data_IF_785070128219
#
_entry.id   IF_785070128219
#
_cell.length_a   1.000
_cell.length_b   1.000
_cell.length_c   1.000
_cell.angle_alpha   90.00
_cell.angle_beta   90.00
_cell.angle_gamma   90.00
#
_symmetry.space_group_name_H-M   'P 1'
#
loop_
_entity.id
_entity.type
_entity.pdbx_description
1 polymer ?
#
# COMPACT_ATOMS: atom_id res chain seq x y z
N UNK A 1 31.85 20.20 -13.00
CA UNK A 1 30.80 19.18 -14.27
C UNK A 1 30.32 18.10 -13.80
N UNK A 2 28.71 18.35 -12.67
CA UNK A 2 28.68 17.65 -12.24
C UNK A 2 28.22 16.01 -13.09
N UNK A 3 28.82 14.64 -12.89
CA UNK A 3 28.12 13.92 -13.17
C UNK A 3 26.31 13.45 -12.95
N UNK A 4 25.89 13.83 -13.98
CA UNK A 4 24.56 13.30 -13.67
C UNK A 4 24.28 11.63 -14.11
N UNK A 5 24.15 11.19 -12.85
CA UNK A 5 24.20 9.90 -13.09
C UNK A 5 22.98 9.40 -13.90
N UNK A 6 22.66 8.73 -15.08
CA UNK A 6 22.08 8.62 -15.93
C UNK A 6 21.08 6.79 -16.06
N UNK A 7 20.35 7.15 -15.59
CA UNK A 7 19.19 5.80 -15.10
C UNK A 7 19.35 4.82 -16.06
N UNK A 8 19.39 3.49 -16.05
CA UNK A 8 19.19 3.30 -17.29
C UNK A 8 17.83 2.39 -17.84
N UNK A 9 18.03 3.03 -19.24
CA UNK A 9 16.93 2.91 -20.42
C UNK A 9 16.36 1.29 -20.48
N UNK A 10 15.63 0.91 -20.68
CA UNK A 10 15.02 -0.44 -20.44
C UNK A 10 14.00 -0.74 -21.20
N UNK A 11 14.00 -1.66 -22.46
CA UNK A 11 13.02 -2.32 -23.32
C UNK A 11 11.89 -2.22 -22.62
N UNK A 12 10.79 -2.07 -24.05
CA UNK A 12 9.47 -2.34 -23.25
C UNK A 12 9.32 -4.09 -23.25
N UNK A 13 9.58 -4.83 -21.93
CA UNK A 13 8.35 -5.86 -21.55
C UNK A 13 8.96 -6.13 -19.86
N UNK A 14 9.17 -5.09 -19.38
CA UNK A 14 9.63 -5.40 -17.50
C UNK A 14 9.23 -5.98 -17.13
N UNK A 15 9.29 -7.08 -16.36
CA UNK A 15 9.28 -7.77 -15.39
C UNK A 15 9.06 -6.86 -13.92
N UNK A 16 8.27 -6.09 -13.73
CA UNK A 16 8.16 -5.37 -12.31
C UNK A 16 8.83 -5.59 -11.08
N UNK A 17 9.83 -5.30 -10.55
CA UNK A 17 10.14 -5.31 -9.47
C UNK A 17 9.68 -6.36 -8.45
N UNK A 18 9.64 -7.48 -8.00
CA UNK A 18 8.78 -7.95 -6.90
C UNK A 18 8.69 -6.88 -5.26
N UNK A 19 10.28 -6.77 -5.28
CA UNK A 19 10.59 -6.28 -4.21
C UNK A 19 11.40 -5.43 -4.30
N UNK A 20 12.32 -4.33 -3.37
CA UNK A 20 12.93 -3.42 -3.14
C UNK A 20 13.45 -3.06 -2.02
N UNK A 21 14.44 -3.87 -1.43
CA UNK A 21 14.96 -3.07 -0.12
C UNK A 21 16.36 -3.58 0.14
N UNK A 22 17.13 -3.08 1.27
CA UNK A 22 18.39 -2.41 1.35
C UNK A 22 19.48 -4.09 1.37
N UNK A 23 19.50 -4.76 2.09
CA UNK A 23 19.50 -6.43 2.25
C UNK A 23 19.02 -7.22 2.59
N UNK A 24 18.45 -8.46 2.33
CA UNK A 24 17.67 -9.51 2.59
C UNK A 24 18.22 -10.17 3.91
N UNK A 25 19.54 -10.33 3.75
CA UNK A 25 20.46 -10.90 4.63
C UNK A 25 20.17 -10.43 6.14
N UNK A 26 19.53 -9.51 6.54
CA UNK A 26 18.91 -8.49 7.78
C UNK A 26 17.59 -9.79 8.27
N UNK A 27 17.13 -10.06 7.26
CA UNK A 27 16.15 -11.06 7.48
C UNK A 27 15.78 -11.79 8.64
N UNK A 28 17.15 -13.03 9.25
CA UNK A 28 17.09 -13.51 10.22
C UNK A 28 16.67 -12.50 11.75
N UNK A 29 17.50 -11.41 11.83
CA UNK A 29 17.37 -10.66 12.52
C UNK A 29 16.10 -10.18 12.82
N UNK A 30 15.48 -9.56 11.27
CA UNK A 30 14.05 -8.67 11.25
C UNK A 30 12.87 -9.83 12.08
N UNK A 31 13.27 -11.48 11.75
CA UNK A 31 12.11 -11.99 12.34
C UNK A 31 12.11 -12.17 13.64
N UNK A 32 13.53 -12.12 14.16
CA UNK A 32 13.90 -12.03 15.65
C UNK A 32 12.88 -10.99 16.43
N UNK A 33 12.58 -10.00 16.34
CA UNK A 33 12.59 -8.57 16.51
C UNK A 33 11.11 -8.74 16.34
N UNK A 34 10.30 -9.37 15.39
CA UNK A 34 8.98 -9.76 14.86
C UNK A 34 8.20 -10.41 15.80
N UNK A 35 9.32 -11.48 16.07
CA UNK A 35 8.52 -12.06 17.09
C UNK A 35 8.34 -11.62 18.69
N UNK A 36 9.28 -10.36 18.85
CA UNK A 36 8.85 -9.89 20.27
C UNK A 36 8.11 -9.07 20.21
N UNK A 37 8.06 -8.35 18.82
CA UNK A 37 7.02 -7.03 18.73
C UNK A 37 5.44 -8.02 18.84
N UNK A 38 5.34 -8.96 18.07
CA UNK A 38 4.03 -9.79 18.35
C UNK A 38 3.69 -10.24 19.48
N UNK A 39 4.37 -10.55 20.76
CA UNK A 39 3.73 -10.77 21.98
C UNK A 39 3.32 -9.13 22.83
N UNK A 40 3.90 -7.85 22.02
CA UNK A 40 3.83 -6.26 22.98
C UNK A 40 2.31 -6.36 21.72
N UNK A 41 1.88 -6.93 20.96
CA UNK A 41 0.93 -6.45 19.96
C UNK A 41 -0.32 -7.09 20.13
N UNK A 42 -0.92 -7.31 21.45
CA UNK A 42 -2.03 -8.46 21.48
C UNK A 42 -3.05 -8.14 20.69
N UNK A 43 -3.57 -6.78 19.75
CA UNK A 43 -4.73 -6.54 19.27
C UNK A 43 -4.40 -7.49 18.30
N UNK A 44 -3.67 -7.19 17.29
CA UNK A 44 -3.04 -7.89 16.17
C UNK A 44 -3.36 -9.72 16.07
N UNK A 45 -2.39 -9.82 17.25
CA UNK A 45 -2.53 -11.31 17.57
C UNK A 45 -3.93 -11.75 17.77
N UNK A 46 -4.75 -11.41 18.19
CA UNK A 46 -6.43 -11.51 18.85
C UNK A 46 -6.77 -11.70 17.65
N UNK A 47 -6.76 -10.68 16.35
CA UNK A 47 -7.14 -10.13 15.25
C UNK A 47 -7.39 -11.22 14.23
N UNK A 48 -5.72 -11.81 14.26
CA UNK A 48 -5.25 -12.73 13.85
C UNK A 48 -6.24 -14.18 14.16
N UNK A 49 -6.12 -14.69 15.01
CA UNK A 49 -7.04 -15.51 15.81
C UNK A 49 -8.64 -15.58 15.24
N UNK A 50 -8.97 -14.31 15.76
CA UNK A 50 -10.22 -14.23 15.58
C UNK A 50 -10.84 -13.90 14.12
N UNK A 51 -10.38 -14.01 13.10
CA UNK A 51 -10.59 -13.46 11.59
C UNK A 51 -10.26 -14.22 10.50
N UNK A 52 -8.38 -14.74 10.98
CA UNK A 52 -8.07 -15.67 10.33
C UNK A 52 -8.87 -17.06 9.69
N UNK A 53 -9.12 -17.59 10.42
CA UNK A 53 -9.83 -18.64 9.54
C UNK A 53 -11.22 -18.11 8.55
N UNK A 54 -11.63 -16.75 9.08
CA UNK A 54 -12.74 -16.09 7.97
C UNK A 54 -12.24 -16.14 6.53
N UNK A 55 -10.39 -15.68 6.83
CA UNK A 55 -10.05 -14.91 5.56
C UNK A 55 -10.63 -13.93 5.02
N UNK A 56 -11.73 -12.78 5.55
CA UNK A 56 -12.06 -11.76 5.32
C UNK A 56 -11.52 -10.78 4.18
N UNK A 57 -10.18 -11.23 3.92
CA UNK A 57 -9.18 -10.19 3.11
C UNK A 57 -8.75 -10.86 1.71
N UNK A 58 -9.22 -11.92 1.83
CA UNK A 58 -9.20 -13.48 0.48
C UNK A 58 -8.90 -12.86 -0.60
N UNK A 59 -8.52 -12.39 -1.80
CA UNK A 59 -8.63 -12.44 -2.97
C UNK A 59 -8.76 -10.33 -3.12
N UNK A 60 -8.52 -9.74 -1.98
CA UNK A 60 -8.09 -8.45 -2.58
C UNK A 60 -6.77 -7.88 -1.72
N UNK A 61 -6.39 -7.14 -2.46
CA UNK A 61 -5.19 -5.98 -2.91
C UNK A 61 -5.36 -5.12 -2.31
N UNK A 62 -3.98 -5.49 -1.12
CA UNK A 62 -3.68 -4.15 -0.42
C UNK A 62 -2.40 -3.38 -0.56
N UNK A 63 -2.54 -1.92 -0.72
CA UNK A 63 -1.34 -1.56 -0.87
C UNK A 63 -1.91 -0.56 0.43
N UNK A 64 -0.15 -0.57 1.03
CA UNK A 64 -0.03 0.06 2.13
C UNK A 64 1.91 1.18 2.45
N UNK A 65 0.78 2.58 2.84
CA UNK A 65 2.10 3.63 2.88
C UNK A 65 2.54 3.69 4.22
N UNK A 66 2.98 2.97 4.96
CA UNK A 66 2.92 3.80 6.57
C UNK A 66 4.35 3.28 6.55
N UNK A 67 5.25 3.76 7.90
CA UNK A 67 6.75 4.00 7.73
C UNK A 67 6.84 2.05 7.91
N UNK A 68 7.83 1.31 7.15
CA UNK A 68 8.35 0.05 7.37
C UNK A 68 8.80 0.08 8.34
N UNK A 69 8.60 -0.68 9.73
CA UNK A 69 9.34 -0.81 11.08
C UNK A 69 8.84 -2.17 11.36
N UNK A 70 9.43 -2.62 12.55
CA UNK A 70 9.05 -3.74 13.03
C UNK A 70 7.67 -4.10 13.29
N UNK A 71 6.84 -2.83 14.01
CA UNK A 71 5.37 -3.16 13.96
C UNK A 71 4.33 -3.44 13.05
N UNK A 72 4.60 -2.32 11.88
CA UNK A 72 4.43 -2.61 10.78
C UNK A 72 4.28 -3.62 9.71
N UNK A 73 5.46 -4.77 10.09
CA UNK A 73 6.05 -5.98 10.05
C UNK A 73 4.66 -6.64 10.51
N UNK A 74 4.23 -6.63 11.54
CA UNK A 74 3.06 -7.42 12.43
C UNK A 74 1.77 -7.23 12.02
N UNK A 75 1.40 -5.86 11.22
CA UNK A 75 0.50 -5.60 10.42
C UNK A 75 0.48 -6.25 9.31
N UNK A 76 1.19 -5.61 8.70
CA UNK A 76 1.66 -6.57 7.14
C UNK A 76 1.23 -7.70 7.54
N UNK A 77 1.82 -8.92 8.36
CA UNK A 77 1.33 -10.59 8.31
C UNK A 77 0.18 -10.45 8.74
N UNK A 78 -0.49 -9.64 9.59
CA UNK A 78 -2.04 -9.87 10.07
C UNK A 78 -2.48 -9.51 8.80
N UNK A 79 -2.25 -8.93 7.88
CA UNK A 79 -3.52 -8.37 6.76
C UNK A 79 -3.34 -9.90 5.91
N UNK A 80 -1.87 -10.29 5.54
CA UNK A 80 -1.92 -11.92 5.30
C UNK A 80 -2.23 -12.87 5.69
N UNK A 81 -2.05 -13.04 6.78
CA UNK A 81 -2.93 -14.03 7.66
C UNK A 81 -4.58 -13.86 7.53
N UNK A 82 -4.51 -13.03 7.41
CA UNK A 82 -6.71 -12.23 6.82
C UNK A 82 -6.53 -12.34 4.92
N UNK A 83 -5.57 -12.92 4.41
CA UNK A 83 -6.28 -13.55 2.88
C UNK A 83 -5.55 -12.50 1.86
N UNK A 84 -4.92 -10.99 2.30
CA UNK A 84 -4.55 -10.12 1.52
C UNK A 84 -3.50 -10.69 0.48
N UNK A 85 -3.68 -10.01 -0.58
CA UNK A 85 -1.94 -10.09 -1.03
C UNK A 85 -1.62 -8.40 -0.82
N UNK A 86 -0.70 -7.73 -0.27
CA UNK A 86 -0.17 -6.85 -0.31
C UNK A 86 1.18 -6.47 -0.64
N UNK A 87 0.98 -5.21 -0.93
CA UNK A 87 2.55 -4.77 -1.39
C UNK A 87 2.60 -3.16 -0.32
N UNK A 88 3.72 -3.01 -0.30
CA UNK A 88 4.24 -1.93 1.19
C UNK A 88 5.09 -1.03 0.38
N UNK A 89 5.32 -0.15 1.03
CA UNK A 89 6.11 1.46 0.74
C UNK A 89 6.30 2.16 2.45
N UNK A 90 7.18 2.80 2.42
CA UNK A 90 7.41 3.57 3.58
C UNK A 90 7.12 4.90 3.49
N UNK A 91 6.37 5.45 4.50
CA UNK A 91 5.92 7.14 4.35
C UNK A 91 6.58 8.34 4.71
N UNK A 92 8.19 7.41 4.79
CA UNK A 92 8.79 8.26 5.22
C UNK A 92 10.50 8.00 5.21
N UNK A 93 11.25 8.78 4.23
CA UNK A 93 12.49 8.30 3.95
C UNK A 93 13.64 7.93 4.76
N UNK A 94 13.72 7.80 6.13
CA UNK A 94 14.52 7.69 7.09
C UNK A 94 13.75 6.57 8.28
N UNK A 95 12.43 6.19 8.33
CA UNK A 95 11.53 5.83 8.78
C UNK A 95 11.86 4.27 8.71
N UNK A 96 12.29 3.68 7.62
CA UNK A 96 12.08 2.21 7.62
C UNK A 96 13.47 1.84 8.71
N UNK A 97 13.28 0.33 9.06
CA UNK A 97 13.70 -0.80 9.84
C UNK A 97 14.37 -1.78 8.84
N UNK A 98 15.24 -1.71 8.53
CA UNK A 98 15.94 -2.18 6.91
C UNK A 98 15.66 -3.88 7.54
N UNK A 99 15.92 -4.44 8.91
CA UNK A 99 15.60 -5.62 9.02
C UNK A 99 14.36 -6.06 9.05
N UNK A 100 13.43 -5.46 9.39
CA UNK A 100 12.03 -5.75 9.32
C UNK A 100 11.62 -5.44 8.27
N UNK A 101 11.97 -5.00 7.30
CA UNK A 101 11.74 -4.76 5.54
C UNK A 101 11.93 -6.32 4.68
N UNK A 102 13.21 -6.43 5.32
CA UNK A 102 14.22 -8.15 4.71
C UNK A 102 13.17 -9.10 5.78
N UNK A 103 12.62 -9.50 6.37
CA UNK A 103 12.23 -10.24 7.19
C UNK A 103 10.58 -10.37 6.51
N UNK A 104 9.93 -9.03 6.48
CA UNK A 104 8.35 -9.17 5.83
C UNK A 104 8.86 -9.67 4.27
N UNK A 105 9.70 -9.35 3.33
CA UNK A 105 9.97 -9.80 1.85
C UNK A 105 10.06 -11.28 2.22
N UNK A 106 10.98 -11.53 2.82
CA UNK A 106 11.43 -12.90 3.12
C UNK A 106 10.16 -14.08 3.67
N UNK A 107 9.46 -13.15 4.38
CA UNK A 107 8.13 -13.95 5.23
C UNK A 107 8.53 -15.12 6.31
N UNK A 108 7.98 -15.72 6.62
CA UNK A 108 7.60 -16.97 7.54
C UNK A 108 8.08 -18.12 7.39
N UNK A 109 8.09 -18.52 5.78
CA UNK A 109 8.47 -19.82 5.59
C UNK A 109 9.39 -19.43 4.28
N UNK A 110 9.86 -18.08 3.89
CA UNK A 110 10.77 -17.98 2.85
C UNK A 110 12.26 -17.96 3.29
N UNK A 111 13.40 -17.55 2.03
CA UNK A 111 14.46 -17.63 2.69
C UNK A 111 15.01 -16.54 1.59
N UNK A 112 15.90 -15.74 2.19
CA UNK A 112 16.54 -14.93 1.03
C UNK A 112 16.74 -15.22 0.00
N UNK A 113 17.18 -16.20 -0.66
CA UNK A 113 16.82 -16.70 -1.91
C UNK A 113 15.64 -17.00 -3.22
N UNK A 114 14.75 -17.55 -2.08
CA UNK A 114 13.56 -17.59 -2.43
C UNK A 114 12.03 -16.96 -1.16
N UNK A 115 12.02 -15.94 -1.50
CA UNK A 115 11.00 -15.14 -0.71
C UNK A 115 9.72 -15.61 -0.99
N UNK A 116 8.63 -15.62 0.21
CA UNK A 116 7.29 -16.19 0.45
C UNK A 116 6.49 -14.90 1.24
N UNK A 117 6.92 -13.68 1.50
CA UNK A 117 6.51 -12.59 2.10
C UNK A 117 5.74 -11.66 1.20
N UNK A 118 5.56 -10.25 1.84
CA UNK A 118 4.70 -9.63 0.98
C UNK A 118 5.41 -8.57 0.07
N UNK A 119 5.29 -8.34 -1.17
CA UNK A 119 6.04 -7.11 -1.52
C UNK A 119 6.64 -5.25 -1.06
N UNK A 120 7.80 -5.68 -0.76
CA UNK A 120 8.28 -4.67 -0.27
C UNK A 120 9.08 -3.66 -0.57
N UNK A 121 9.10 -2.12 -1.04
CA UNK A 121 9.64 -1.45 -1.73
C UNK A 121 10.01 -0.34 -0.62
N UNK A 122 11.41 -0.44 0.29
CA UNK A 122 11.76 0.48 1.49
C UNK A 122 12.70 0.22 1.76
N UNK A 123 13.66 1.42 1.97
CA UNK A 123 14.88 1.12 2.72
C UNK A 123 15.08 2.96 3.71
N UNK A 124 15.88 2.16 4.84
CA UNK A 124 16.24 3.49 5.17
C UNK A 124 17.38 4.41 4.75
N UNK A 125 17.21 5.93 4.68
CA UNK A 125 17.65 6.60 3.81
C UNK A 125 17.53 6.73 1.88
N UNK A 126 16.40 6.69 1.96
CA UNK A 126 15.90 6.94 0.57
C UNK A 126 16.46 8.55 -0.11
N UNK A 127 16.54 8.84 -1.55
CA UNK A 127 16.27 9.80 -2.19
C UNK A 127 15.10 10.52 -2.02
N UNK A 128 13.85 11.57 -2.88
CA UNK A 128 12.75 11.89 -2.64
C UNK A 128 12.34 11.05 -4.02
N UNK A 129 13.64 10.67 -5.60
CA UNK A 129 12.94 10.13 -6.21
C UNK A 129 12.52 8.56 -5.83
N UNK A 130 13.74 8.00 -5.16
CA UNK A 130 13.71 6.59 -4.25
C UNK A 130 12.14 6.52 -4.25
N UNK A 131 12.17 7.07 -3.20
CA UNK A 131 10.75 7.73 -2.14
C UNK A 131 9.60 7.51 -3.19
N UNK A 132 9.28 8.49 -4.40
CA UNK A 132 7.85 8.29 -5.11
C UNK A 132 8.14 7.14 -5.86
N UNK A 133 9.46 6.46 -6.26
CA UNK A 133 9.30 5.86 -6.97
C UNK A 133 8.78 4.22 -6.43
N UNK A 134 9.17 4.38 -5.28
CA UNK A 134 8.61 3.25 -3.81
C UNK A 134 7.44 3.60 -4.19
N UNK A 135 6.35 4.23 -3.78
CA UNK A 135 5.27 4.85 -3.86
C UNK A 135 4.77 3.85 -5.25
N UNK A 136 4.87 4.24 -6.44
CA UNK A 136 4.71 3.92 -7.47
C UNK A 136 4.18 2.44 -7.41
N UNK A 137 5.93 1.71 -7.12
CA UNK A 137 5.85 0.55 -7.06
C UNK A 137 4.28 -0.12 -6.48
N UNK A 138 4.43 0.07 -5.20
CA UNK A 138 3.78 -0.19 -4.10
C UNK A 138 1.96 -0.21 -4.83
N UNK A 139 1.61 0.99 -5.18
CA UNK A 139 0.16 0.95 -5.86
C UNK A 139 0.41 0.03 -7.23
N UNK A 140 1.09 0.11 -7.67
CA UNK A 140 1.29 -0.76 -9.12
C UNK A 140 0.99 -2.54 -8.66
N UNK A 141 0.47 -3.42 -8.95
CA UNK A 141 0.05 -4.83 -9.42
C UNK A 141 0.80 -4.54 -11.12
N UNK A 142 1.90 -6.01 -10.68
CA UNK A 142 2.19 -6.50 -11.75
C UNK A 142 1.33 -6.67 -13.21
N UNK A 143 0.14 -7.13 -12.90
CA UNK A 143 -1.11 -7.13 -13.54
C UNK A 143 -2.20 -6.33 -14.27
N UNK A 144 -1.33 -5.10 -13.39
CA UNK A 144 -2.30 -4.03 -13.34
C UNK A 144 -3.67 -3.45 -13.09
N UNK A 145 -3.94 -4.25 -12.12
CA UNK A 145 -5.04 -4.06 -11.19
C UNK A 145 -4.93 -3.88 -9.72
N UNK A 146 -5.55 -3.68 -9.36
CA UNK A 146 -5.75 -2.80 -7.48
C UNK A 146 -5.38 -1.72 -8.07
N UNK A 147 -4.93 -1.32 -6.25
CA UNK A 147 -5.20 -1.71 -5.29
C UNK A 147 -6.60 -1.86 -5.03
N UNK A 148 -7.52 -2.74 -4.35
CA UNK A 148 -9.03 -2.50 -4.39
C UNK A 148 -8.92 -1.96 -2.98
N UNK A 149 -7.51 -2.00 -1.65
CA UNK A 149 -7.88 -1.16 -0.68
C UNK A 149 -6.22 -0.12 -0.29
N UNK A 150 -6.39 0.93 0.27
CA UNK A 150 -5.25 1.45 0.78
C UNK A 150 -5.10 2.07 1.84
N UNK A 151 -3.82 1.70 2.38
CA UNK A 151 -3.67 2.11 4.09
C UNK A 151 -2.66 3.08 4.15
N UNK A 152 -2.61 4.39 4.15
CA UNK A 152 -1.93 5.30 3.94
C UNK A 152 -1.83 6.51 5.13
N UNK A 153 -0.94 6.74 5.79
CA UNK A 153 -0.26 7.55 7.00
C UNK A 153 0.90 8.84 5.98
N UNK A 154 0.06 9.78 6.66
CA UNK A 154 0.93 11.07 5.52
C UNK A 154 -0.24 11.60 4.47
N UNK A 155 -1.04 10.69 3.62
CA UNK A 155 -1.52 11.16 2.58
C UNK A 155 -1.37 10.71 0.96
N UNK A 156 0.25 10.49 1.60
CA UNK A 156 1.49 10.79 -0.39
C UNK A 156 0.74 10.17 -0.80
N UNK A 157 0.50 8.65 -0.62
CA UNK A 157 -0.40 7.78 -1.64
C UNK A 157 -1.55 7.90 -2.52
N UNK A 158 -2.20 8.50 -1.28
CA UNK A 158 -3.75 9.61 -1.87
C UNK A 158 -3.54 10.58 -2.52
N UNK A 159 -2.21 11.47 -2.35
CA UNK A 159 -1.84 12.59 -2.89
C UNK A 159 -1.42 12.21 -4.45
N UNK A 160 -1.15 11.33 -4.77
CA UNK A 160 -0.09 11.26 -6.22
C UNK A 160 -1.29 9.83 -6.95
N UNK A 161 -2.16 9.28 -6.30
CA UNK A 161 -3.56 8.97 -7.14
C UNK A 161 -4.64 10.44 -8.20
N UNK A 162 -4.26 11.13 -6.49
CA UNK A 162 -5.40 12.08 -6.73
C UNK A 162 -5.31 12.69 -8.31
N UNK A 163 -3.74 13.37 -8.36
CA UNK A 163 -2.75 14.06 -9.14
C UNK A 163 -2.45 13.62 -10.55
N UNK A 164 -2.27 11.74 -10.47
CA UNK A 164 -2.64 10.99 -11.94
C UNK A 164 -3.44 11.29 -12.04
N UNK A 165 -4.96 11.38 -11.65
CA UNK A 165 -6.28 11.49 -12.47
C UNK A 165 -6.71 13.01 -12.92
N UNK A 166 -6.22 13.90 -11.42
CA UNK A 166 -6.51 15.64 -12.20
C UNK A 166 -5.62 15.78 -13.31
N UNK A 167 -4.24 15.61 -13.47
CA UNK A 167 -3.19 15.47 -14.87
C UNK A 167 -4.01 15.03 -15.74
N UNK A 168 -4.20 13.70 -16.00
CA UNK A 168 -4.55 12.68 -17.10
C UNK A 168 -3.87 12.55 -17.98
N UNK A 169 -3.04 13.74 -18.97
CA UNK A 169 -2.45 12.82 -19.75
C UNK A 169 -1.31 14.10 -19.32
N UNK A 170 -0.04 13.62 -19.91
CA UNK A 170 1.41 14.41 -19.94
C UNK A 170 0.97 16.19 -19.89
N UNK A 171 0.68 16.52 -21.14
CA UNK A 171 0.38 17.97 -21.28
C UNK A 171 -0.47 18.87 -20.34
N UNK A 172 -1.01 17.85 -19.18
CA UNK A 172 -2.00 18.28 -18.27
C UNK A 172 -1.35 18.71 -17.21
N UNK A 173 0.34 18.33 -17.02
CA UNK A 173 1.07 18.52 -15.91
C UNK A 173 1.64 20.10 -16.08
N UNK A 174 1.52 20.82 -14.70
CA UNK A 174 1.83 21.93 -14.54
C UNK A 174 2.87 22.07 -14.52
N UNK A 175 3.65 23.25 -15.23
CA UNK A 175 5.11 23.51 -14.94
C UNK A 175 5.88 23.71 -13.89
N UNK A 176 7.13 23.20 -13.36
CA UNK A 176 7.65 23.24 -11.94
C UNK A 176 8.24 24.96 -11.69
N UNK A 177 7.51 25.61 -10.86
CA UNK A 177 8.17 26.68 -10.64
C UNK A 177 9.68 26.41 -9.54
N UNK A 178 10.57 26.64 -9.79
CA UNK A 178 11.71 26.49 -8.48
C UNK A 178 11.99 27.47 -8.18
N UNK A 179 11.18 28.78 -8.02
CA UNK A 179 11.11 29.42 -6.82
C UNK A 179 10.22 29.39 -5.79
N UNK A 180 8.97 28.97 -6.02
CA UNK A 180 8.14 28.54 -5.61
C UNK A 180 7.44 27.34 -4.81
N UNK A 181 7.67 26.50 -5.69
CA UNK A 181 7.21 25.00 -5.58
C UNK A 181 8.70 24.21 -4.64
N UNK A 182 8.49 23.26 -4.06
CA UNK A 182 9.29 22.25 -3.24
C UNK A 182 10.05 21.45 -4.39
N UNK A 183 11.33 21.10 -3.79
CA UNK A 183 11.93 20.01 -5.00
C UNK A 183 11.05 18.71 -4.46
N UNK A 184 10.59 18.67 -3.89
CA UNK A 184 9.62 16.91 -3.57
C UNK A 184 8.72 16.99 -4.87
N UNK A 185 7.96 18.20 -5.05
CA UNK A 185 7.02 18.57 -6.31
C UNK A 185 7.53 18.40 -7.66
N UNK A 186 8.76 18.91 -7.68
CA UNK A 186 9.24 18.34 -9.00
C UNK A 186 9.22 16.97 -9.51
N UNK A 187 9.92 16.34 -8.46
CA UNK A 187 9.97 14.77 -8.29
C UNK A 187 8.62 13.99 -8.79
N UNK A 188 7.32 14.67 -8.09
CA UNK A 188 5.87 13.82 -8.28
C UNK A 188 5.44 14.46 -9.59
N UNK A 189 5.57 15.42 -9.84
CA UNK A 189 5.32 16.10 -11.38
C UNK A 189 5.94 15.14 -12.49
N UNK A 190 7.39 14.76 -12.46
CA UNK A 190 8.42 13.67 -12.90
C UNK A 190 7.90 12.46 -13.34
N UNK A 191 7.40 11.75 -11.83
CA UNK A 191 6.86 10.62 -11.85
C UNK A 191 5.55 10.53 -12.60
N UNK A 192 4.82 11.89 -12.50
CA UNK A 192 3.29 11.51 -13.01
C UNK A 192 3.42 11.55 -14.39
N UNK A 193 4.36 12.37 -15.42
CA UNK A 193 4.38 12.54 -16.47
C UNK A 193 5.12 11.47 -17.04
N UNK A 194 5.81 10.64 -16.18
CA UNK A 194 6.54 9.63 -16.37
C UNK A 194 5.42 7.89 -17.09
N UNK A 195 4.52 7.70 -16.05
CA UNK A 195 4.15 6.49 -15.91
C UNK A 195 2.85 7.10 -16.92
N UNK A 196 2.25 8.45 -16.96
CA UNK A 196 1.34 8.92 -18.32
C UNK A 196 1.71 8.55 -19.64
N UNK A 197 3.15 9.30 -19.98
CA UNK A 197 3.30 8.66 -20.91
C UNK A 197 4.07 7.34 -21.04
N UNK A 198 4.06 6.80 -20.21
CA UNK A 198 3.97 4.97 -20.35
C UNK A 198 2.51 4.31 -20.39
N UNK A 199 1.57 4.87 -19.60
CA UNK A 199 0.52 4.32 -19.35
C UNK A 199 -1.05 5.59 -19.32
N UNK A 200 -1.19 6.21 -19.90
CA UNK A 200 -2.20 7.42 -19.84
C UNK A 200 -3.55 6.89 -19.29
N UNK A 201 -3.76 5.67 -18.93
CA UNK A 201 -4.88 4.87 -18.13
C UNK A 201 -4.58 4.25 -16.83
N UNK A 202 -3.20 4.78 -16.37
CA UNK A 202 -3.11 4.19 -15.39
C UNK A 202 -3.62 4.80 -14.25
N UNK A 203 -4.19 6.03 -13.83
CA UNK A 203 -3.91 6.33 -12.75
C UNK A 203 -6.00 6.56 -12.62
N UNK A 204 -6.87 6.54 -13.48
CA UNK A 204 -7.95 6.41 -13.80
C UNK A 204 -8.28 5.06 -12.99
N UNK A 205 -7.77 3.83 -13.59
CA UNK A 205 -7.84 2.60 -13.51
C UNK A 205 -7.48 1.93 -11.86
N UNK A 206 -6.87 2.51 -11.61
CA UNK A 206 -6.31 2.74 -10.09
C UNK A 206 -6.99 3.58 -9.23
N UNK A 207 -7.33 4.38 -9.59
CA UNK A 207 -8.68 5.36 -8.46
C UNK A 207 -9.89 4.70 -8.68
N UNK A 208 -9.98 4.21 -9.94
CA UNK A 208 -11.67 3.73 -10.27
C UNK A 208 -11.74 1.68 -9.24
N UNK A 209 -10.33 1.34 -8.70
CA UNK A 209 -10.37 0.71 -8.07
C UNK A 209 -10.07 0.10 -6.48
N UNK A 210 -9.97 1.47 -6.21
CA UNK A 210 -9.38 1.62 -4.85
C UNK A 210 -11.15 1.98 -3.82
N UNK A 211 -11.08 1.18 -3.24
CA UNK A 211 -12.66 0.88 -2.50
C UNK A 211 -12.42 1.89 -1.11
N UNK A 212 -13.28 2.99 -0.71
CA UNK A 212 -12.79 3.71 0.69
C UNK A 212 -12.89 3.18 1.32
N UNK A 213 -14.76 1.56 1.33
CA UNK A 213 -15.32 0.99 1.91
C UNK A 213 -14.42 -0.26 2.19
N UNK A 214 -13.76 -0.42 3.76
CA UNK A 214 -14.07 -1.55 3.96
C UNK A 214 -15.07 -2.77 3.66
N UNK A 215 -14.77 -3.99 2.63
CA UNK A 215 -15.90 -4.57 2.32
C UNK A 215 -17.14 -5.26 3.27
N UNK A 216 -18.21 -4.50 3.13
CA UNK A 216 -19.01 -5.50 4.23
C UNK A 216 -19.29 -6.44 3.50
N UNK A 217 -19.65 -7.56 4.36
CA UNK A 217 -19.62 -8.97 4.04
C UNK A 217 -21.08 -9.61 2.92
N UNK A 218 -20.53 -10.26 1.94
CA UNK A 218 -21.52 -9.94 1.00
C UNK A 218 -22.84 -11.20 1.97
N UNK A 219 -23.53 -9.81 1.88
CA UNK A 219 -25.15 -11.04 2.54
C UNK A 219 -25.65 -12.24 2.04
N UNK A 220 -25.69 -12.83 1.83
CA UNK A 220 -26.18 -13.93 1.47
C UNK A 220 -27.52 -13.51 0.61
N UNK A 221 -28.05 -13.46 0.13
CA UNK A 221 -29.24 -13.09 -0.81
C UNK A 221 -30.48 -13.70 0.31
N UNK A 222 -30.45 -13.29 1.60
CA UNK A 222 -31.95 -13.92 1.91
C UNK A 222 -33.12 -12.71 2.04
N UNK A 223 -34.17 -13.54 1.45
CA UNK A 223 -35.30 -12.84 1.69
C UNK A 223 -35.89 -11.94 2.50
N UNK A 224 -36.47 -10.84 2.36
CA UNK A 224 -38.02 -10.11 3.41
C UNK A 224 -37.17 -8.85 4.38
N UNK A 225 -37.21 -7.85 3.50
CA UNK A 225 -36.81 -6.65 4.47
C UNK A 225 -38.20 -6.37 4.36
N UNK A 226 -38.95 -6.77 5.18
CA UNK A 226 -40.64 -5.96 5.70
C UNK A 226 -40.93 -6.29 7.08
N UNK A 227 -39.84 -6.32 7.96
CA UNK A 227 -39.57 -6.05 9.32
C UNK A 227 -39.30 -5.10 10.19
N UNK A 228 -38.95 -3.87 9.74
CA UNK A 228 -39.06 -2.58 10.67
C UNK A 228 -40.06 -1.36 10.45
N UNK A 229 -41.28 -1.56 10.37
CA UNK A 229 -41.57 -0.47 10.63
C UNK A 229 -42.17 -0.44 12.15
N UNK A 230 -41.81 0.97 13.08
CA UNK A 230 -42.10 1.25 14.20
C UNK A 230 -43.22 0.58 14.62
N UNK A 231 -43.21 0.79 16.58
CA UNK A 231 -44.11 1.08 17.17
C UNK A 231 -44.92 2.23 17.10
N UNK A 232 -45.73 2.44 16.99
CA UNK A 232 -46.11 3.82 16.87
C UNK A 232 -46.45 4.02 18.99
N UNK A 233 -46.06 5.11 19.34
CA UNK A 233 -45.99 5.40 20.56
C UNK A 233 -47.87 5.92 20.74
N UNK A 234 -48.63 5.31 21.57
CA UNK A 234 -50.02 5.35 21.85
C UNK A 234 -50.03 6.59 22.66
N UNK A 235 -50.69 7.62 22.37
CA UNK A 235 -51.30 8.85 23.46
C UNK A 235 -52.63 7.99 24.01
N UNK A 236 -52.33 8.08 25.19
CA UNK A 236 -53.91 8.14 25.90
C UNK A 236 -54.53 9.39 26.01
N UNK A 237 -55.58 9.07 25.93
CA UNK A 237 -56.58 10.41 26.51
C UNK A 237 -56.90 10.32 27.67
N UNK A 238 -57.32 11.52 28.12
CA UNK A 238 -57.15 11.57 29.54
C UNK A 238 -58.16 11.46 30.54
N UNK A 239 -58.57 11.36 32.00
CA UNK A 239 -58.94 12.01 32.95
C UNK A 239 -58.68 12.53 34.00
#
# INVERSE_FOLDING_TARGET
>A
MSDIAVMPEQEANVSRLEYKVKDLALSEWGRNEIRLAEHEMPGLMAARAEYGPEQPLAGLKVAGSLHMTVQTAVLIETLMDLGADVRWASCNIFSTQDHAAAAVVVGREGTPENPSGASVFAWKEETLEEYWWCTDQMITWPDGSGPDLLVDDGGDATLLIHKGVEFAVPEGIPDFDPKNDPEEWQVILQLIHRTLSEDPGKWERIASSVSQECPRKPQPASKDFTRWKKPALSSSPGN
#
